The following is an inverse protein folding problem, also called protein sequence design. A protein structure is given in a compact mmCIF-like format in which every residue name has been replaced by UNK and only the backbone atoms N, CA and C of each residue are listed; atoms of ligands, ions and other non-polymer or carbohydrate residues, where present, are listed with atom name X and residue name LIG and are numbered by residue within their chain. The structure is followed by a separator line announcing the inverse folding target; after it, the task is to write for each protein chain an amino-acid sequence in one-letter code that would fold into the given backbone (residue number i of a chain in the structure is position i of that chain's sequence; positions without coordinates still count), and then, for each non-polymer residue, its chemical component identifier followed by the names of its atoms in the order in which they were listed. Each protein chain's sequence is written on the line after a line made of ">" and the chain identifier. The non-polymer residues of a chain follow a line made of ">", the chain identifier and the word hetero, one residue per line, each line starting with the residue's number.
data_IF_093147448396
#
_entry.id   IF_093147448396
#
_cell.length_a   1.000
_cell.length_b   1.000
_cell.length_c   1.000
_cell.angle_alpha   90.00
_cell.angle_beta   90.00
_cell.angle_gamma   90.00
#
_symmetry.space_group_name_H-M   'P 1'
#
loop_
_entity.id
_entity.type
_entity.pdbx_description
1 polymer ?
#
# COMPACT_ATOMS: atom_id res chain seq x y z
N UNK A 1 -17.25 10.52 -55.87
CA UNK A 1 -18.38 10.01 -55.03
C UNK A 1 -17.24 9.85 -53.62
N UNK A 2 -17.56 10.88 -52.54
CA UNK A 2 -16.86 10.71 -51.81
C UNK A 2 -17.32 9.38 -50.51
N UNK A 3 -16.42 8.95 -50.23
CA UNK A 3 -16.68 8.05 -48.62
C UNK A 3 -17.36 8.41 -47.64
N UNK A 4 -18.14 7.64 -46.83
CA UNK A 4 -18.47 8.15 -45.75
C UNK A 4 -17.38 7.91 -44.57
N UNK A 5 -16.12 7.55 -44.85
CA UNK A 5 -15.08 7.44 -44.17
C UNK A 5 -14.24 8.40 -44.32
N UNK A 6 -14.09 9.31 -45.18
CA UNK A 6 -13.21 10.73 -45.41
C UNK A 6 -13.90 12.00 -44.55
N UNK A 7 -15.35 11.74 -44.43
CA UNK A 7 -15.99 12.62 -43.53
C UNK A 7 -15.99 12.34 -42.52
N UNK A 8 -16.07 11.36 -42.12
CA UNK A 8 -15.76 11.41 -40.62
C UNK A 8 -13.95 11.69 -39.88
N UNK A 9 -12.98 11.32 -40.76
CA UNK A 9 -11.83 11.53 -40.17
C UNK A 9 -11.70 13.61 -40.53
N UNK A 10 -12.46 13.77 -41.40
CA UNK A 10 -12.53 15.46 -41.62
C UNK A 10 -13.38 16.04 -40.48
N UNK A 11 -14.49 15.60 -39.78
CA UNK A 11 -15.46 16.03 -38.79
C UNK A 11 -14.22 16.05 -37.32
N UNK A 12 -13.72 15.24 -37.26
CA UNK A 12 -12.75 15.22 -36.26
C UNK A 12 -11.82 16.35 -36.41
N UNK A 13 -10.87 16.73 -37.19
CA UNK A 13 -10.28 17.94 -36.82
C UNK A 13 -11.12 19.09 -37.29
N UNK A 14 -12.21 19.03 -38.07
CA UNK A 14 -13.09 20.23 -37.62
C UNK A 14 -13.52 20.94 -35.88
N UNK A 15 -13.82 19.68 -35.62
CA UNK A 15 -14.13 20.01 -34.17
C UNK A 15 -12.92 20.39 -33.05
N UNK A 16 -11.86 19.70 -33.32
CA UNK A 16 -10.82 20.66 -32.64
C UNK A 16 -10.48 21.93 -33.03
N UNK A 17 -10.49 22.64 -34.43
CA UNK A 17 -10.48 23.71 -34.78
C UNK A 17 -11.54 24.40 -33.90
N UNK A 18 -13.05 24.00 -34.25
CA UNK A 18 -13.96 25.18 -33.52
C UNK A 18 -13.62 25.05 -31.96
N UNK A 19 -12.79 24.75 -31.20
CA UNK A 19 -12.25 24.26 -30.29
C UNK A 19 -11.20 25.76 -30.32
N UNK A 20 -10.26 25.47 -30.50
CA UNK A 20 -9.47 26.74 -31.03
C UNK A 20 -10.16 28.27 -31.10
N UNK A 21 -11.31 28.04 -31.85
CA UNK A 21 -11.58 29.82 -32.07
C UNK A 21 -12.64 29.82 -31.03
N UNK A 22 -13.18 28.62 -30.45
CA UNK A 22 -14.60 29.40 -28.84
C UNK A 22 -13.46 29.52 -27.90
N UNK A 23 -12.11 28.70 -27.54
CA UNK A 23 -11.56 29.29 -26.36
C UNK A 23 -10.90 31.19 -26.43
N UNK A 24 -12.34 31.64 -25.52
CA UNK A 24 -11.59 33.25 -24.97
C UNK A 24 -10.52 32.75 -24.05
N UNK A 25 -8.85 33.06 -24.91
CA UNK A 25 -7.64 33.52 -23.97
C UNK A 25 -7.45 33.02 -23.15
N UNK A 26 -7.28 31.70 -23.12
CA UNK A 26 -6.97 30.55 -22.13
C UNK A 26 -5.65 30.53 -22.24
N UNK A 27 -5.26 30.85 -23.71
CA UNK A 27 -3.55 30.53 -23.68
C UNK A 27 -3.15 32.09 -23.37
N UNK A 28 -3.69 33.17 -22.98
CA UNK A 28 -3.03 34.33 -21.79
C UNK A 28 -3.23 34.07 -20.94
N UNK A 29 -4.08 33.31 -19.99
CA UNK A 29 -4.44 33.18 -18.82
C UNK A 29 -2.83 32.94 -18.50
N UNK A 30 -2.43 32.88 -16.75
CA UNK A 30 -1.50 32.73 -16.32
C UNK A 30 -0.94 31.34 -16.08
N UNK A 31 -1.78 30.28 -15.53
CA UNK A 31 -1.48 28.93 -15.73
C UNK A 31 -1.11 28.23 -16.76
N UNK A 32 -1.13 28.97 -18.11
CA UNK A 32 -0.81 28.50 -19.10
C UNK A 32 0.97 28.79 -19.75
N UNK A 33 1.21 29.65 -18.93
CA UNK A 33 2.84 30.21 -19.71
C UNK A 33 3.61 29.54 -18.84
N UNK A 34 4.73 29.14 -19.56
CA UNK A 34 5.15 27.11 -19.21
C UNK A 34 6.11 27.95 -17.87
N UNK A 35 6.80 28.76 -17.32
CA UNK A 35 7.64 29.27 -16.24
C UNK A 35 6.34 28.93 -14.62
N UNK A 36 4.53 29.56 -15.06
CA UNK A 36 4.11 29.37 -14.10
C UNK A 36 3.57 28.39 -13.76
N UNK A 37 3.40 27.21 -14.98
CA UNK A 37 2.91 25.96 -14.93
C UNK A 37 4.42 25.00 -14.44
N UNK A 38 5.33 25.40 -14.27
CA UNK A 38 6.62 25.06 -13.40
C UNK A 38 7.11 25.16 -12.10
N UNK A 39 6.38 26.66 -11.76
CA UNK A 39 6.40 27.39 -10.64
C UNK A 39 5.20 26.47 -9.40
N UNK A 40 4.25 26.10 -10.11
CA UNK A 40 3.04 25.87 -9.43
C UNK A 40 3.38 23.88 -9.46
N UNK A 41 3.66 23.31 -10.55
CA UNK A 41 4.53 21.97 -10.00
C UNK A 41 5.38 21.47 -8.99
N UNK A 42 6.29 22.18 -8.94
CA UNK A 42 7.48 22.38 -7.84
C UNK A 42 6.68 22.97 -6.67
N UNK A 43 5.52 24.00 -6.61
CA UNK A 43 4.87 24.23 -5.12
C UNK A 43 3.93 22.94 -5.05
N UNK A 44 3.49 22.11 -5.63
CA UNK A 44 3.02 21.32 -5.19
C UNK A 44 3.65 19.77 -4.69
N UNK A 45 4.73 19.70 -5.56
CA UNK A 45 6.02 18.78 -5.15
C UNK A 45 6.30 19.14 -3.71
N UNK A 46 6.28 20.43 -3.41
CA UNK A 46 7.05 20.68 -1.84
C UNK A 46 5.95 20.12 -1.48
N UNK A 47 4.46 20.74 -1.64
CA UNK A 47 3.33 20.62 -0.14
C UNK A 47 3.36 18.85 -0.51
N UNK A 48 3.32 17.93 -1.05
CA UNK A 48 3.35 16.59 -1.38
C UNK A 48 4.37 16.49 -0.74
N UNK A 49 5.88 16.80 -0.50
CA UNK A 49 7.14 16.15 0.25
C UNK A 49 6.93 16.46 1.69
N UNK A 50 5.85 17.85 2.26
CA UNK A 50 6.09 17.82 3.58
C UNK A 50 4.51 16.77 4.58
N UNK A 51 3.75 16.62 2.89
CA UNK A 51 2.61 15.50 3.81
C UNK A 51 3.40 14.26 3.75
N UNK A 52 3.87 13.36 2.76
CA UNK A 52 4.57 12.54 3.11
C UNK A 52 5.65 11.80 3.97
N UNK A 53 6.28 13.02 4.65
CA UNK A 53 7.21 13.32 5.48
C UNK A 53 6.29 12.54 7.24
N UNK A 54 5.15 13.74 7.08
CA UNK A 54 4.11 13.13 7.77
C UNK A 54 3.56 11.41 7.60
N UNK A 55 2.95 11.28 6.74
CA UNK A 55 2.72 9.90 6.39
C UNK A 55 3.90 8.85 6.96
N UNK A 56 4.73 9.41 6.60
CA UNK A 56 6.40 8.13 6.50
C UNK A 56 6.41 7.83 8.36
N UNK A 57 6.02 9.00 8.97
CA UNK A 57 6.13 9.05 10.03
C UNK A 57 5.41 7.70 10.98
N UNK A 58 4.00 8.05 10.19
CA UNK A 58 3.07 7.01 10.61
C UNK A 58 3.09 5.32 10.21
N UNK A 59 3.78 5.57 9.01
CA UNK A 59 3.68 4.08 8.49
C UNK A 59 4.86 3.53 9.12
N UNK A 60 6.10 3.62 9.17
CA UNK A 60 7.34 3.93 10.27
C UNK A 60 7.25 3.04 11.24
N UNK A 61 6.19 3.89 12.16
CA UNK A 61 5.88 2.98 13.01
C UNK A 61 4.96 1.89 13.38
N UNK A 62 3.62 1.92 12.40
CA UNK A 62 2.90 0.64 11.65
C UNK A 62 3.68 -0.40 11.32
N UNK A 63 4.69 -0.25 10.55
CA UNK A 63 5.81 -1.57 9.91
C UNK A 63 6.79 -2.07 11.26
N UNK A 64 7.21 -1.28 12.12
CA UNK A 64 7.77 -2.00 13.30
C UNK A 64 6.57 -2.45 13.95
N UNK A 65 5.49 -2.43 14.52
CA UNK A 65 4.46 -2.69 15.16
C UNK A 65 4.26 -4.08 14.16
N UNK A 66 4.06 -3.64 13.24
CA UNK A 66 3.04 -5.39 12.54
C UNK A 66 4.42 -6.70 12.20
N UNK A 67 5.71 -5.90 12.35
CA UNK A 67 7.22 -6.96 12.27
C UNK A 67 6.91 -7.24 13.32
N UNK A 68 6.91 -6.96 14.54
CA UNK A 68 7.14 -7.30 16.32
C UNK A 68 5.61 -8.16 16.61
N UNK A 69 4.60 -7.97 16.13
CA UNK A 69 3.71 -8.66 16.32
C UNK A 69 3.41 -10.18 15.73
N UNK A 70 3.28 -10.14 14.32
CA UNK A 70 3.98 -11.04 13.37
C UNK A 70 4.88 -11.98 14.10
N UNK A 71 5.91 -11.56 14.65
CA UNK A 71 7.16 -12.38 15.36
C UNK A 71 6.70 -12.77 16.90
N UNK A 72 5.87 -11.80 17.38
CA UNK A 72 5.61 -12.34 18.84
C UNK A 72 4.33 -13.56 18.44
N UNK A 73 3.47 -13.86 17.40
CA UNK A 73 2.15 -14.62 17.05
C UNK A 73 3.06 -15.59 16.70
N UNK A 74 3.93 -15.70 15.62
CA UNK A 74 4.86 -17.02 15.09
C UNK A 74 5.33 -17.79 16.73
N UNK A 75 6.32 -17.08 17.66
CA UNK A 75 6.81 -17.75 18.71
C UNK A 75 5.51 -18.20 19.62
N UNK A 76 4.50 -17.33 19.32
CA UNK A 76 3.02 -17.97 20.26
C UNK A 76 2.89 -19.54 19.82
N UNK A 77 2.75 -19.56 18.77
CA UNK A 77 2.06 -20.76 17.72
C UNK A 77 3.09 -22.06 17.48
N UNK A 78 4.55 -21.24 17.48
CA UNK A 78 5.39 -22.47 17.97
C UNK A 78 5.41 -23.14 18.84
N UNK A 79 5.66 -21.82 20.08
CA UNK A 79 5.36 -22.60 21.34
C UNK A 79 4.18 -23.85 21.33
N UNK A 80 3.00 -23.61 21.07
CA UNK A 80 1.85 -24.37 21.73
C UNK A 80 1.85 -25.69 20.87
N UNK A 81 2.58 -25.43 19.43
CA UNK A 81 2.47 -26.67 18.99
C UNK A 81 3.64 -27.61 18.89
N UNK A 82 4.60 -27.35 19.67
CA UNK A 82 5.67 -28.11 19.75
C UNK A 82 5.47 -29.32 20.60
N UNK A 83 4.06 -29.30 21.74
CA UNK A 83 3.77 -30.01 22.52
C UNK A 83 3.11 -31.08 21.31
N UNK A 84 2.09 -30.68 20.50
CA UNK A 84 1.70 -31.41 19.48
C UNK A 84 2.10 -32.12 18.39
N UNK A 85 2.84 -31.63 17.80
CA UNK A 85 3.38 -31.98 16.22
C UNK A 85 4.56 -31.35 16.02
N UNK A 86 6.02 -31.70 16.76
CA UNK A 86 7.06 -31.15 16.90
C UNK A 86 7.75 -31.05 15.15
N UNK A 87 7.18 -32.33 14.16
CA UNK A 87 7.65 -32.06 12.36
C UNK A 87 7.11 -31.15 11.89
N UNK A 88 5.92 -30.62 11.96
CA UNK A 88 4.89 -29.39 11.67
C UNK A 88 5.64 -28.10 12.25
N UNK A 89 6.17 -28.39 13.72
CA UNK A 89 6.97 -26.98 13.62
C UNK A 89 8.25 -26.85 13.06
N UNK A 90 8.83 -27.64 12.78
CA UNK A 90 10.14 -27.63 12.00
C UNK A 90 9.62 -27.32 10.84
N UNK A 91 8.68 -27.56 9.69
CA UNK A 91 8.32 -27.06 8.59
C UNK A 91 8.16 -25.93 9.02
N UNK A 92 7.16 -25.17 9.53
CA UNK A 92 6.63 -23.88 10.03
C UNK A 92 8.21 -22.83 10.04
N UNK A 93 8.76 -23.23 10.96
CA UNK A 93 10.13 -22.38 11.27
C UNK A 93 10.85 -22.56 9.78
N UNK A 94 11.24 -23.49 9.34
CA UNK A 94 11.89 -23.35 8.33
C UNK A 94 10.82 -22.06 6.80
N UNK A 95 9.85 -22.61 6.73
CA UNK A 95 8.88 -21.17 5.84
C UNK A 95 9.42 -19.92 6.54
N UNK A 96 9.15 -19.72 7.82
CA UNK A 96 9.28 -18.19 8.45
C UNK A 96 10.15 -17.72 8.59
N UNK A 97 12.08 -18.55 7.76
CA UNK A 97 13.21 -17.50 7.89
C UNK A 97 13.30 -16.93 6.75
N UNK A 98 12.40 -17.15 5.95
CA UNK A 98 12.21 -15.73 4.30
C UNK A 98 11.45 -14.69 5.09
N UNK A 99 10.47 -15.04 5.89
CA UNK A 99 9.63 -14.08 6.13
C UNK A 99 10.70 -13.14 7.26
N UNK A 100 11.64 -13.92 8.11
CA UNK A 100 12.74 -13.42 9.50
C UNK A 100 13.49 -12.52 8.35
N UNK A 101 14.53 -13.38 7.58
CA UNK A 101 15.21 -12.52 6.67
C UNK A 101 14.75 -11.03 6.13
N UNK A 102 13.61 -11.14 5.30
CA UNK A 102 13.32 -9.85 5.25
C UNK A 102 12.97 -8.67 6.16
N UNK A 103 12.35 -9.02 6.97
CA UNK A 103 11.75 -8.40 8.48
C UNK A 103 13.21 -7.56 9.03
N UNK A 104 14.27 -8.65 8.68
CA UNK A 104 15.70 -8.10 9.58
C UNK A 104 16.31 -6.63 8.26
N UNK A 105 16.01 -6.77 6.88
CA UNK A 105 16.36 -5.94 6.09
C UNK A 105 15.54 -4.56 6.64
N UNK A 106 13.96 -4.94 6.82
CA UNK A 106 12.79 -3.73 6.96
C UNK A 106 13.29 -3.04 8.48
N UNK A 107 13.28 -3.96 9.09
CA UNK A 107 14.00 -3.24 10.67
C UNK A 107 15.28 -2.52 10.72
N UNK A 108 16.15 -2.77 9.96
CA UNK A 108 17.43 -2.22 9.74
C UNK A 108 17.10 -1.02 9.07
N UNK A 109 16.43 -1.03 7.91
CA UNK A 109 15.83 0.46 6.89
C UNK A 109 15.42 1.23 7.94
N UNK A 110 14.39 0.76 8.85
CA UNK A 110 13.14 1.76 9.67
C UNK A 110 14.50 2.16 10.82
N UNK A 111 15.14 1.17 11.30
CA UNK A 111 16.21 2.03 12.49
C UNK A 111 17.06 3.08 11.75
N UNK A 112 17.95 2.89 10.25
CA UNK A 112 18.21 3.93 9.60
C UNK A 112 17.36 5.73 9.39
N UNK A 113 16.09 5.51 9.26
CA UNK A 113 15.19 6.23 9.35
C UNK A 113 14.96 7.12 10.47
N UNK A 114 14.39 6.23 11.78
CA UNK A 114 14.45 6.97 13.05
C UNK A 114 15.80 7.47 13.42
N UNK A 115 16.87 7.29 12.68
CA UNK A 115 17.99 7.84 13.27
C UNK A 115 18.44 8.88 12.76
N UNK A 116 17.71 9.42 11.59
CA UNK A 116 18.16 10.65 10.81
C UNK A 116 17.45 11.79 11.38
N UNK A 117 18.57 12.67 11.33
CA UNK A 117 18.38 14.30 12.03
C UNK A 117 17.04 14.87 11.11
N UNK A 118 15.90 15.19 11.97
CA UNK A 118 15.23 15.89 11.70
C UNK A 118 13.72 14.80 11.32
N UNK A 119 14.33 13.22 12.06
CA UNK A 119 12.57 12.71 12.17
C UNK A 119 12.07 13.05 13.66
N UNK A 120 10.63 12.82 13.17
CA UNK A 120 9.75 13.92 14.07
C UNK A 120 8.65 12.79 14.70
N UNK A 121 8.99 11.47 13.82
CA UNK A 121 7.69 10.83 14.26
C UNK A 121 8.24 9.71 15.06
N UNK A 122 7.14 9.15 15.98
CA UNK A 122 7.17 7.95 17.53
C UNK A 122 8.14 6.79 16.95
N UNK A 123 9.14 6.27 18.03
CA UNK A 123 10.22 5.47 18.20
C UNK A 123 10.01 4.24 18.84
N UNK A 124 9.74 3.32 18.18
CA UNK A 124 9.24 1.89 19.11
C UNK A 124 8.36 1.52 18.84
N UNK A 125 7.92 0.42 19.45
CA UNK A 125 6.74 -1.06 19.06
C UNK A 125 5.49 -0.01 19.59
N UNK A 126 4.84 -0.02 18.40
CA UNK A 126 3.24 0.71 18.98
C UNK A 126 1.89 -0.55 19.19
N UNK A 127 0.84 -0.51 19.80
CA UNK A 127 0.26 -1.18 20.04
C UNK A 127 -0.74 -1.40 19.44
N UNK A 128 -1.35 -2.47 18.62
CA UNK A 128 -2.04 -2.76 17.61
C UNK A 128 -3.58 -2.81 17.93
N UNK A 129 -4.61 -2.00 17.40
CA UNK A 129 -5.98 -1.89 17.87
C UNK A 129 -6.27 -2.83 17.26
N UNK A 130 -7.22 -3.39 18.08
CA UNK A 130 -8.12 -4.91 17.19
C UNK A 130 -7.82 -6.38 17.49
N UNK A 131 -5.81 -5.93 17.98
CA UNK A 131 -5.16 -7.81 18.27
C UNK A 131 -6.05 -8.66 18.91
N UNK A 132 -7.26 -9.09 18.64
CA UNK A 132 -8.04 -10.41 19.06
C UNK A 132 -7.07 -11.04 19.81
N UNK A 133 -7.03 -11.24 21.27
CA UNK A 133 -6.68 -12.09 21.80
C UNK A 133 -7.34 -13.47 21.51
N UNK A 134 -6.18 -14.16 20.67
CA UNK A 134 -6.95 -15.42 20.40
C UNK A 134 -7.43 -16.33 22.03
N UNK A 135 -7.79 -16.32 22.65
CA UNK A 135 -8.10 -16.95 23.80
C UNK A 135 -8.49 -17.95 23.58
N UNK A 136 -7.85 -19.12 23.52
CA UNK A 136 -8.04 -20.76 22.97
C UNK A 136 -9.86 -21.26 23.31
N UNK A 137 -10.81 -20.82 22.34
CA UNK A 137 -11.85 -21.35 22.47
C UNK A 137 -11.74 -22.92 21.70
N UNK A 138 -12.05 -23.90 22.77
CA UNK A 138 -11.29 -25.36 22.44
C UNK A 138 -12.59 -25.82 21.27
N UNK A 139 -12.55 -25.64 20.07
CA UNK A 139 -13.81 -25.90 19.18
C UNK A 139 -12.99 -27.49 18.91
N UNK A 140 -14.04 -28.44 19.46
CA UNK A 140 -13.91 -29.72 19.34
C UNK A 140 -13.78 -30.27 17.80
N UNK A 141 -13.10 -31.00 17.51
CA UNK A 141 -13.34 -32.78 16.65
C UNK A 141 -13.88 -32.44 15.66
N UNK A 142 -12.78 -32.51 14.51
CA UNK A 142 -12.87 -32.27 12.87
C UNK A 142 -12.44 -33.76 12.55
N UNK A 143 -13.28 -35.37 12.19
CA UNK A 143 -12.75 -36.34 11.66
C UNK A 143 -12.20 -36.28 10.31
N UNK A 144 -11.46 -36.67 9.36
CA UNK A 144 -10.90 -36.90 7.87
C UNK A 144 -12.49 -37.28 7.57
N UNK A 145 -12.33 -36.66 6.02
CA UNK A 145 -12.79 -36.67 4.99
C UNK A 145 -12.42 -36.54 3.80
N UNK A 146 -12.10 -36.67 2.89
CA UNK A 146 -11.76 -36.44 1.30
C UNK A 146 -13.05 -35.82 0.79
N UNK A 147 -12.99 -35.15 0.04
CA UNK A 147 -13.79 -34.49 -1.54
C UNK A 147 -13.14 -33.38 -1.73
N UNK A 148 -12.78 -33.31 -2.88
CA UNK A 148 -12.34 -32.12 -3.48
C UNK A 148 -13.19 -30.52 -3.95
N UNK A 149 -12.28 -29.81 -4.50
CA UNK A 149 -13.39 -28.61 -4.85
C UNK A 149 -12.61 -27.53 -4.34
N UNK A 150 -11.81 -26.47 -5.37
CA UNK A 150 -11.68 -24.99 -5.87
C UNK A 150 -11.01 -24.41 -4.59
N UNK A 151 -9.98 -24.00 -5.49
CA UNK A 151 -9.00 -22.98 -4.24
C UNK A 151 -9.58 -21.43 -4.74
N UNK A 152 -10.11 -21.00 -3.48
CA UNK A 152 -10.05 -19.77 -3.34
C UNK A 152 -9.18 -19.03 -3.04
N UNK A 153 -8.05 -18.48 -4.05
CA UNK A 153 -7.29 -17.42 -3.26
C UNK A 153 -7.98 -16.10 -2.53
N UNK A 154 -7.51 -15.98 -1.26
CA UNK A 154 -7.47 -14.73 -0.71
C UNK A 154 -6.58 -13.64 -1.51
N UNK A 155 -7.42 -12.77 -2.16
CA UNK A 155 -6.47 -11.81 -2.64
C UNK A 155 -6.97 -10.97 -1.49
N UNK A 156 -6.12 -10.56 -1.27
CA UNK A 156 -6.18 -9.07 -0.11
C UNK A 156 -6.49 -8.19 -1.24
N UNK A 157 -8.29 -7.61 -0.97
CA UNK A 157 -8.61 -5.89 -1.66
C UNK A 157 -7.35 -4.98 -1.14
N UNK A 158 -6.37 -4.36 -2.12
CA UNK A 158 -6.05 -2.84 -1.52
C UNK A 158 -7.29 -1.98 -1.82
N UNK A 159 -7.44 -1.21 -0.84
CA UNK A 159 -8.39 0.36 -0.30
C UNK A 159 -7.94 0.98 -1.22
N UNK A 160 -8.46 1.05 -2.24
CA UNK A 160 -8.96 2.43 -3.14
C UNK A 160 -9.43 3.79 -2.41
N UNK A 161 -8.64 4.18 -1.41
CA UNK A 161 -9.19 5.62 -0.88
C UNK A 161 -9.39 6.60 -1.97
N UNK A 162 -10.60 7.01 -2.31
CA UNK A 162 -10.77 7.74 -2.81
C UNK A 162 -11.12 9.08 -1.90
N UNK A 163 -10.08 10.07 -2.15
CA UNK A 163 -10.12 11.15 -1.12
C UNK A 163 -11.14 12.40 -2.16
N UNK A 164 -11.80 12.58 -1.67
CA UNK A 164 -12.40 13.77 -2.12
C UNK A 164 -12.22 15.13 -1.70
N UNK A 165 -11.83 16.18 -2.25
CA UNK A 165 -11.57 17.61 -2.09
C UNK A 165 -11.77 18.30 -3.24
N UNK A 166 -11.78 19.73 -2.62
CA UNK A 166 -13.32 20.24 -2.13
C UNK A 166 -14.82 20.48 -2.47
#
# INVERSE_FOLDING_TARGET
>A
MLSYSDTTEHSFLGEFDLLCHSHTDICELDWTKPAHCEATVKYFKLCCAHEEITQLNVEVHRLCTAIHDEATQMMTVITELLVLDPPLVHELQWQWKACEAVNTVHTFQLDRITLQPGFSGSRGIGQQVGAITAALEPTNTISHSMAGGDGTFFCFEIYTSTKLLP
#
